data_IF_044142502957
#
_entry.id   IF_044142502957
#
_cell.length_a   1.000
_cell.length_b   1.000
_cell.length_c   1.000
_cell.angle_alpha   90.00
_cell.angle_beta   90.00
_cell.angle_gamma   90.00
#
_symmetry.space_group_name_H-M   'P 1'
#
loop_
_entity.id
_entity.type
_entity.pdbx_description
1 polymer ?
#
# COMPACT_ATOMS: atom_id res chain seq x y z
N UNK A 1 -16.58 13.39 -22.17
CA UNK A 1 -15.58 12.36 -22.47
C UNK A 1 -14.49 12.63 -21.27
N UNK A 2 -14.19 12.28 -20.32
CA UNK A 2 -13.32 12.85 -19.35
C UNK A 2 -12.94 11.04 -19.13
N UNK A 3 -13.84 10.24 -18.87
CA UNK A 3 -12.99 9.11 -18.33
C UNK A 3 -11.85 8.24 -18.73
N UNK A 4 -11.48 8.72 -19.62
CA UNK A 4 -10.15 8.18 -20.38
C UNK A 4 -8.77 9.12 -19.85
N UNK A 5 -8.84 10.14 -19.63
CA UNK A 5 -7.57 10.79 -18.95
C UNK A 5 -6.82 10.39 -18.04
N UNK A 6 -7.48 9.77 -16.88
CA UNK A 6 -6.43 9.08 -15.67
C UNK A 6 -6.53 7.58 -16.06
N UNK A 7 -7.01 7.29 -16.78
CA UNK A 7 -6.67 5.85 -17.61
C UNK A 7 -5.39 5.59 -18.01
N UNK A 8 -5.28 7.09 -19.04
CA UNK A 8 -3.93 7.30 -20.06
C UNK A 8 -2.70 7.68 -19.16
N UNK A 9 -3.19 8.58 -18.02
CA UNK A 9 -1.89 8.87 -17.10
C UNK A 9 -1.44 7.64 -16.46
N UNK A 10 -2.05 6.71 -16.03
CA UNK A 10 -1.76 5.74 -15.27
C UNK A 10 -1.05 4.45 -16.33
N UNK A 11 -1.70 4.71 -17.45
CA UNK A 11 -0.42 3.40 -18.34
C UNK A 11 0.21 4.20 -18.82
N UNK A 12 1.06 5.88 -19.00
CA UNK A 12 1.85 6.47 -19.14
C UNK A 12 2.81 6.18 -17.99
N UNK A 13 2.16 6.26 -16.93
CA UNK A 13 3.13 6.10 -15.78
C UNK A 13 3.76 5.06 -15.29
N UNK A 14 3.11 3.98 -16.06
CA UNK A 14 3.48 2.24 -15.93
C UNK A 14 4.20 1.77 -17.10
N UNK A 15 4.19 2.48 -18.16
CA UNK A 15 4.99 2.26 -19.42
C UNK A 15 6.13 1.74 -19.18
N UNK A 16 6.74 2.19 -18.55
CA UNK A 16 8.79 2.02 -17.97
C UNK A 16 8.54 1.30 -16.16
N UNK A 17 7.54 0.65 -16.10
CA UNK A 17 7.67 -0.11 -14.72
C UNK A 17 8.34 -1.07 -15.08
N UNK A 18 9.42 -1.37 -14.54
CA UNK A 18 10.19 -2.77 -14.39
C UNK A 18 9.96 -3.18 -12.67
N UNK A 19 9.30 -4.50 -12.49
CA UNK A 19 9.45 -4.73 -11.23
C UNK A 19 10.96 -5.26 -10.65
N UNK A 20 12.27 -5.89 -11.63
CA UNK A 20 13.19 -5.68 -11.47
C UNK A 20 13.85 -4.33 -11.10
N UNK A 21 13.56 -3.11 -11.53
CA UNK A 21 14.08 -1.90 -11.67
C UNK A 21 14.59 -1.16 -10.07
N UNK A 22 15.68 -1.16 -10.22
CA UNK A 22 16.23 0.18 -9.49
C UNK A 22 16.06 1.35 -9.58
N UNK A 23 14.88 1.89 -8.76
CA UNK A 23 15.06 3.13 -8.93
C UNK A 23 15.51 4.19 -7.48
N UNK A 24 15.80 5.56 -8.25
CA UNK A 24 16.62 6.50 -7.48
C UNK A 24 15.41 6.66 -5.93
N UNK A 25 16.59 6.48 -4.95
CA UNK A 25 15.47 7.57 -3.92
C UNK A 25 15.65 8.65 -3.67
N UNK A 26 14.63 9.29 -3.44
CA UNK A 26 15.04 10.41 -3.26
C UNK A 26 14.59 11.02 -1.62
N UNK A 27 15.45 11.67 -1.20
CA UNK A 27 15.70 12.55 0.24
C UNK A 27 14.55 12.95 0.66
N UNK A 28 13.95 12.28 1.45
CA UNK A 28 12.71 12.60 2.18
C UNK A 28 13.00 12.72 3.75
N UNK A 29 12.86 14.00 4.06
CA UNK A 29 12.67 14.70 5.14
C UNK A 29 11.84 14.42 5.85
N UNK A 30 11.15 14.12 5.56
CA UNK A 30 9.68 13.76 6.45
C UNK A 30 9.54 12.75 7.40
N UNK A 31 9.02 13.27 8.42
CA UNK A 31 9.24 12.27 9.57
C UNK A 31 8.96 10.84 9.59
N UNK A 32 9.40 9.70 10.20
CA UNK A 32 9.18 8.11 9.94
C UNK A 32 7.89 8.06 10.26
N UNK A 33 7.15 7.25 9.81
CA UNK A 33 5.64 6.80 9.99
C UNK A 33 5.89 5.97 11.39
N UNK A 34 4.74 6.18 12.08
CA UNK A 34 4.57 5.29 12.83
C UNK A 34 3.10 5.10 12.42
N UNK A 35 2.84 3.65 12.86
CA UNK A 35 1.43 2.97 12.71
C UNK A 35 0.49 3.23 13.96
N UNK A 36 -0.64 4.30 14.03
CA UNK A 36 -1.49 4.59 14.78
C UNK A 36 -3.12 3.69 14.40
N UNK A 37 -3.26 3.52 15.69
CA UNK A 37 -4.99 2.38 15.72
C UNK A 37 -6.03 3.11 15.01
N UNK A 38 -6.27 4.00 15.02
CA UNK A 38 -7.49 4.96 14.31
C UNK A 38 -6.74 5.03 13.15
N UNK A 39 -6.21 4.91 12.08
CA UNK A 39 -5.18 5.17 11.02
C UNK A 39 -5.44 3.53 10.68
N UNK A 40 -5.06 2.53 11.63
CA UNK A 40 -5.17 0.90 11.00
C UNK A 40 -6.62 0.46 10.90
N UNK A 41 -7.37 0.93 12.09
CA UNK A 41 -9.22 0.62 11.56
C UNK A 41 -9.66 1.24 10.49
N UNK A 42 -8.97 2.34 9.99
CA UNK A 42 -9.55 3.34 8.92
C UNK A 42 -9.32 2.53 7.55
N UNK A 43 -7.87 2.00 7.52
CA UNK A 43 -7.69 0.55 6.52
C UNK A 43 -8.06 -0.71 6.33
N UNK A 44 -8.16 -1.10 7.82
CA UNK A 44 -8.91 -2.18 7.17
C UNK A 44 -10.23 -2.03 6.81
N UNK A 45 -11.25 -1.32 7.75
CA UNK A 45 -12.40 -0.80 7.00
C UNK A 45 -12.21 -0.30 5.69
N UNK A 46 -11.66 0.15 5.24
CA UNK A 46 -11.08 0.43 3.51
C UNK A 46 -11.10 -0.76 3.00
N UNK A 47 -10.28 -1.52 3.01
CA UNK A 47 -9.81 -2.56 2.40
C UNK A 47 -11.08 -3.76 2.22
N UNK A 48 -11.51 -3.44 3.28
CA UNK A 48 -13.25 -4.31 3.77
C UNK A 48 -14.17 -4.22 2.78
N UNK A 49 -14.17 -2.89 2.47
CA UNK A 49 -15.24 -2.28 1.02
C UNK A 49 -15.20 -2.12 0.30
N UNK A 50 -13.19 -1.99 -0.31
CA UNK A 50 -13.28 -2.43 -1.11
C UNK A 50 -13.36 -3.70 -2.34
N UNK A 51 -12.88 -4.73 -1.10
CA UNK A 51 -13.13 -6.13 -1.60
C UNK A 51 -14.30 -6.24 -2.01
N UNK A 52 -15.33 -5.93 -1.26
CA UNK A 52 -17.25 -6.78 -1.71
C UNK A 52 -17.22 -5.27 -2.62
N UNK A 53 -16.66 -4.54 -2.58
CA UNK A 53 -17.53 -3.62 -4.12
C UNK A 53 -16.64 -4.44 -4.95
N UNK A 54 -15.50 -5.15 -5.52
CA UNK A 54 -14.78 -5.86 -5.97
C UNK A 54 -15.69 -7.56 -6.39
N UNK A 55 -16.39 -7.61 -5.07
CA UNK A 55 -16.92 -8.93 -5.02
C UNK A 55 -16.00 -10.37 -4.79
N UNK A 56 -15.29 -9.47 -3.93
CA UNK A 56 -13.73 -10.71 -3.74
C UNK A 56 -14.29 -11.28 -2.34
N UNK A 57 -13.30 -12.52 -2.41
CA UNK A 57 -13.19 -13.29 -1.06
C UNK A 57 -12.76 -12.02 0.17
N UNK A 58 -12.86 -11.82 0.97
CA UNK A 58 -12.56 -11.34 2.33
C UNK A 58 -12.31 -12.02 3.53
N UNK A 59 -12.29 -13.23 3.76
CA UNK A 59 -12.11 -14.07 4.91
C UNK A 59 -10.95 -14.02 5.37
N UNK A 60 -9.91 -13.88 4.61
CA UNK A 60 -8.56 -13.89 5.19
C UNK A 60 -8.03 -12.16 5.03
N UNK A 61 -8.93 -11.43 5.03
CA UNK A 61 -8.36 -9.80 4.98
C UNK A 61 -7.83 -9.72 6.49
N UNK A 62 -6.90 -8.71 6.33
CA UNK A 62 -6.15 -8.15 7.32
C UNK A 62 -7.53 -7.68 8.54
N UNK A 63 -7.41 -7.84 9.70
CA UNK A 63 -8.44 -7.18 11.20
C UNK A 63 -7.88 -6.75 11.82
N UNK A 64 -9.19 -5.64 12.54
CA UNK A 64 -8.17 -4.76 13.95
C UNK A 64 -7.10 -5.46 14.74
N UNK A 65 -7.70 -6.72 14.87
CA UNK A 65 -6.21 -7.37 15.96
C UNK A 65 -5.09 -7.64 15.50
N UNK A 66 -5.00 -7.23 13.95
CA UNK A 66 -3.49 -7.60 13.35
C UNK A 66 -2.42 -6.25 13.87
N UNK A 67 -3.11 -5.75 14.04
CA UNK A 67 -2.60 -3.70 14.42
C UNK A 67 -0.99 -3.74 15.22
N UNK A 68 -0.90 -4.95 16.03
CA UNK A 68 0.63 -4.58 17.07
C UNK A 68 1.12 -5.56 15.85
N UNK A 69 1.02 -6.11 15.42
CA UNK A 69 1.89 -7.03 14.14
C UNK A 69 2.45 -6.26 13.26
N UNK A 70 1.30 -5.33 12.44
CA UNK A 70 1.84 -4.38 11.42
C UNK A 70 2.57 -3.17 11.69
N UNK A 71 2.02 -3.01 13.16
CA UNK A 71 2.82 -1.45 13.47
C UNK A 71 4.25 -1.88 13.65
N UNK A 72 4.61 -3.00 14.68
CA UNK A 72 5.83 -3.38 13.99
C UNK A 72 6.43 -3.31 13.27
N UNK A 73 6.09 -4.16 12.14
CA UNK A 73 5.77 -4.45 10.67
C UNK A 73 6.61 -3.40 10.47
N UNK A 74 5.37 -2.56 9.92
CA UNK A 74 5.89 -0.92 9.33
C UNK A 74 6.79 -0.13 10.34
N UNK A 75 7.39 -0.44 11.43
CA UNK A 75 8.41 0.09 11.88
C UNK A 75 10.29 -0.21 11.37
N UNK A 76 9.93 -1.68 11.33
CA UNK A 76 10.99 -2.49 11.17
C UNK A 76 11.32 -2.45 9.61
N UNK A 77 10.07 -2.24 8.89
CA UNK A 77 10.47 -2.66 7.31
C UNK A 77 10.65 -1.35 6.68
N UNK A 78 10.79 -1.79 5.44
CA UNK A 78 10.99 -1.04 3.98
C UNK A 78 10.31 -1.46 2.93
N UNK A 79 10.17 -0.48 2.29
CA UNK A 79 9.17 -1.01 1.11
C UNK A 79 9.97 -1.73 0.40
N UNK A 80 8.96 -2.96 -0.10
CA UNK A 80 9.90 -3.99 -0.59
C UNK A 80 10.46 -4.12 -2.12
N UNK A 81 9.62 -2.76 -2.49
CA UNK A 81 9.97 -2.60 -4.00
C UNK A 81 10.62 -1.93 -4.34
N UNK A 82 10.92 -0.54 -3.16
CA UNK A 82 12.05 0.54 -3.69
C UNK A 82 12.97 1.02 -2.50
N UNK A 83 13.05 -0.53 -1.40
CA UNK A 83 13.63 0.09 0.13
C UNK A 83 13.38 1.37 0.93
N UNK A 84 13.03 2.42 -0.13
CA UNK A 84 12.40 3.17 0.79
C UNK A 84 11.78 2.69 2.47
N UNK A 85 11.91 3.59 3.48
CA UNK A 85 12.15 3.59 4.73
C UNK A 85 10.08 4.55 4.67
N UNK A 86 9.60 4.16 5.64
CA UNK A 86 7.77 4.54 5.49
C UNK A 86 8.14 6.19 6.24
N UNK A 87 7.42 6.92 5.81
CA UNK A 87 7.22 8.33 5.90
C UNK A 87 5.92 9.09 6.30
N UNK A 88 5.53 9.90 6.47
CA UNK A 88 4.07 10.57 6.05
C UNK A 88 4.08 11.48 4.90
N UNK A 89 4.99 11.26 4.09
CA UNK A 89 4.94 11.37 2.58
C UNK A 89 4.81 9.98 1.57
N UNK A 90 5.56 9.08 2.40
CA UNK A 90 5.47 7.77 2.08
C UNK A 90 5.24 6.66 2.73
N UNK A 91 3.73 7.09 2.92
CA UNK A 91 3.28 6.19 3.61
C UNK A 91 2.82 4.20 3.56
N UNK A 92 3.07 3.16 4.20
CA UNK A 92 3.13 1.99 3.75
C UNK A 92 1.68 1.50 3.11
N UNK A 93 1.20 0.67 2.10
CA UNK A 93 0.12 0.07 1.51
C UNK A 93 0.22 -1.16 1.91
N UNK A 94 -0.21 -2.00 1.93
CA UNK A 94 -0.75 -3.78 2.23
C UNK A 94 -0.92 -3.63 0.62
N UNK A 95 -0.33 -4.74 -0.20
CA UNK A 95 -0.44 -5.25 -1.30
C UNK A 95 -1.34 -6.79 -1.08
N UNK A 96 -1.71 -6.68 -1.84
CA UNK A 96 -2.56 -8.17 -1.94
C UNK A 96 -2.29 -9.36 -2.64
N UNK A 97 -2.25 -10.05 -1.75
CA UNK A 97 -1.12 -11.22 -2.14
C UNK A 97 -2.89 -12.50 -2.71
N UNK A 98 -2.24 -12.47 -4.07
CA UNK A 98 -3.30 -14.02 -4.55
C UNK A 98 -2.77 -15.41 -4.09
N UNK A 99 -3.62 -15.96 -3.19
CA UNK A 99 -3.24 -17.42 -2.42
C UNK A 99 -3.91 -18.69 -3.26
N UNK A 100 -4.17 -18.39 -4.51
CA UNK A 100 -4.41 -19.25 -5.72
C UNK A 100 -3.04 -19.43 -6.82
N UNK A 101 -2.30 -18.88 -6.25
CA UNK A 101 -0.98 -19.18 -6.88
C UNK A 101 -0.08 -19.88 -6.32
#
# INVERSE_FOLDING_TARGET
>A
MSACSNAIKYAKAYEDFDINGVYPNFEDQSQKFYLTQNYWQSKVQGYQVQDKHQRRDTTNNVQDSDFEYFKQLFKDSNCSICGCKFTFTNKPTLDRIDNSK
#
